data_IF_223519288658
#
_entry.id   IF_223519288658
#
_cell.length_a   1.000
_cell.length_b   1.000
_cell.length_c   1.000
_cell.angle_alpha   90.00
_cell.angle_beta   90.00
_cell.angle_gamma   90.00
#
_symmetry.space_group_name_H-M   'P 1'
#
loop_
_entity.id
_entity.type
_entity.pdbx_description
1 polymer ?
#
# COMPACT_ATOMS: atom_id res chain seq x y z
N UNK A 1 10.30 -24.69 50.71
CA UNK A 1 10.12 -23.21 49.85
C UNK A 1 10.30 -22.42 48.81
N UNK A 2 11.52 -22.89 48.12
CA UNK A 2 12.72 -22.52 47.11
C UNK A 2 11.90 -23.68 45.81
N UNK A 3 11.50 -25.07 45.89
CA UNK A 3 11.39 -25.29 44.58
C UNK A 3 10.30 -25.26 43.85
N UNK A 4 9.36 -24.22 44.65
CA UNK A 4 7.71 -23.88 43.75
C UNK A 4 8.47 -22.46 43.10
N UNK A 5 9.31 -21.35 43.45
CA UNK A 5 9.83 -20.20 42.50
C UNK A 5 10.58 -20.52 41.80
N UNK A 6 11.10 -21.62 41.30
CA UNK A 6 11.88 -22.22 40.04
C UNK A 6 10.72 -22.83 38.73
N UNK A 7 9.36 -23.31 39.41
CA UNK A 7 8.58 -23.41 38.51
C UNK A 7 7.77 -22.34 37.86
N UNK A 8 8.10 -20.86 38.86
CA UNK A 8 7.39 -19.53 37.83
C UNK A 8 7.88 -19.17 36.75
N UNK A 9 9.09 -19.40 36.75
CA UNK A 9 10.08 -18.58 36.32
C UNK A 9 10.44 -19.06 34.98
N UNK A 10 10.03 -20.31 34.48
CA UNK A 10 9.89 -20.87 33.27
C UNK A 10 8.40 -20.64 32.19
N UNK A 11 7.62 -20.03 32.92
CA UNK A 11 5.64 -19.43 32.00
C UNK A 11 6.46 -17.89 31.68
N UNK A 12 7.40 -16.90 32.54
CA UNK A 12 7.72 -16.00 31.95
C UNK A 12 8.77 -15.68 30.83
N UNK A 13 8.89 -16.53 29.97
CA UNK A 13 9.32 -16.94 28.69
C UNK A 13 8.75 -17.77 27.62
N UNK A 14 7.53 -17.96 27.96
CA UNK A 14 6.65 -18.66 26.86
C UNK A 14 6.72 -17.69 25.91
N UNK A 15 6.83 -17.64 24.44
CA UNK A 15 6.47 -16.64 23.31
C UNK A 15 5.62 -17.76 22.52
N UNK A 16 4.05 -17.45 22.26
CA UNK A 16 3.54 -18.21 21.11
C UNK A 16 2.69 -17.45 20.28
N UNK A 17 2.70 -17.91 19.13
CA UNK A 17 2.31 -17.51 17.85
C UNK A 17 0.69 -17.64 17.77
N UNK A 18 -0.06 -16.50 17.10
CA UNK A 18 -1.40 -16.51 16.99
C UNK A 18 -1.75 -15.49 15.85
N UNK A 19 -2.48 -15.64 15.19
CA UNK A 19 -2.97 -14.89 13.94
C UNK A 19 -1.94 -14.09 13.12
N UNK A 20 -0.95 -14.69 12.62
CA UNK A 20 -0.11 -13.36 12.80
C UNK A 20 1.16 -12.66 13.67
N UNK A 21 0.91 -12.76 14.89
CA UNK A 21 1.25 -12.02 16.02
C UNK A 21 2.10 -13.20 16.89
N UNK A 22 3.58 -12.55 17.20
CA UNK A 22 4.32 -13.22 18.31
C UNK A 22 3.97 -12.41 19.48
N UNK A 23 3.35 -13.47 20.29
CA UNK A 23 2.90 -12.62 21.47
C UNK A 23 4.35 -12.86 22.72
N UNK A 24 4.59 -12.33 23.40
CA UNK A 24 5.71 -12.45 24.73
C UNK A 24 5.23 -11.60 26.06
N UNK A 25 5.74 -12.31 26.88
CA UNK A 25 5.08 -11.50 28.39
C UNK A 25 5.48 -9.94 28.06
N UNK A 26 5.92 -9.58 27.23
CA UNK A 26 6.52 -7.84 27.46
C UNK A 26 6.56 -7.51 26.07
N UNK A 27 5.91 -8.02 25.16
CA UNK A 27 5.60 -7.36 23.92
C UNK A 27 4.65 -8.60 22.66
N UNK A 28 4.33 -7.40 21.69
CA UNK A 28 3.38 -8.03 20.84
C UNK A 28 3.88 -7.74 19.57
N UNK A 29 4.21 -8.35 18.74
CA UNK A 29 4.51 -8.24 17.48
C UNK A 29 3.99 -8.89 16.66
N UNK A 30 3.09 -8.08 15.62
CA UNK A 30 2.07 -8.83 14.50
C UNK A 30 2.96 -8.63 13.44
N UNK A 31 3.09 -10.04 12.32
CA UNK A 31 3.55 -9.30 11.35
C UNK A 31 2.28 -9.07 10.30
N UNK A 32 2.13 -8.33 9.67
CA UNK A 32 1.20 -7.64 8.90
C UNK A 32 1.16 -7.53 7.81
N UNK A 33 0.59 -8.51 6.63
CA UNK A 33 0.73 -8.46 5.19
C UNK A 33 0.47 -7.18 4.76
N UNK A 34 1.10 -6.70 3.83
CA UNK A 34 1.35 -5.14 3.27
C UNK A 34 1.07 -5.48 1.93
N UNK A 35 -0.71 -5.24 1.56
CA UNK A 35 -0.86 -5.07 0.32
C UNK A 35 -0.72 -3.39 -0.33
N UNK A 36 0.35 -3.62 -0.98
CA UNK A 36 0.51 -1.38 -1.83
C UNK A 36 -0.47 -1.33 -2.58
N UNK A 37 -1.03 0.02 -3.33
CA UNK A 37 -1.72 0.17 -4.14
C UNK A 37 -1.17 0.08 -5.16
N UNK A 38 -1.96 -0.22 -6.14
CA UNK A 38 -1.31 -0.35 -8.07
C UNK A 38 -0.91 0.98 -8.04
N UNK A 39 0.08 0.82 -9.08
CA UNK A 39 0.59 2.22 -9.82
C UNK A 39 0.16 2.84 -10.12
N UNK A 40 -1.08 2.74 -11.08
CA UNK A 40 -1.97 3.61 -11.56
C UNK A 40 -2.88 4.41 -10.20
N UNK A 41 -3.12 3.79 -8.90
CA UNK A 41 -3.59 4.92 -7.75
C UNK A 41 -3.12 5.57 -7.00
N UNK A 42 -1.78 5.32 -7.63
CA UNK A 42 -0.84 6.89 -6.84
C UNK A 42 -1.54 8.33 -8.01
N UNK A 43 -1.73 8.06 -8.87
CA UNK A 43 -2.54 9.28 -9.54
C UNK A 43 -4.04 9.92 -9.14
N UNK A 44 -3.75 10.98 -8.40
CA UNK A 44 -4.62 11.10 -7.92
C UNK A 44 -5.16 12.86 -8.71
N UNK A 45 -6.13 12.70 -8.80
CA UNK A 45 -7.20 14.01 -9.53
C UNK A 45 -6.94 15.08 -7.99
N UNK A 46 -6.80 16.77 -8.58
CA UNK A 46 -6.39 17.31 -7.72
C UNK A 46 -6.53 17.93 -6.69
N UNK A 47 -8.46 17.85 -7.73
CA UNK A 47 -9.49 18.64 -7.15
C UNK A 47 -10.43 17.72 -5.87
N UNK A 48 -9.77 15.93 -6.10
CA UNK A 48 -10.74 14.93 -5.31
C UNK A 48 -9.51 14.00 -5.18
N UNK A 49 -8.45 14.67 -4.10
CA UNK A 49 -7.31 13.46 -3.84
C UNK A 49 -8.00 13.02 -2.22
N UNK A 50 -7.49 11.08 -2.59
CA UNK A 50 -8.56 10.42 -1.76
C UNK A 50 -9.75 9.88 -2.56
N UNK A 51 -10.11 10.26 -2.99
CA UNK A 51 -11.51 10.14 -3.86
C UNK A 51 -11.74 10.09 -5.29
N UNK A 52 -10.53 10.14 -6.21
CA UNK A 52 -10.52 9.94 -7.76
C UNK A 52 -11.10 9.09 -7.91
N UNK A 53 -11.96 9.22 -8.42
CA UNK A 53 -12.98 8.72 -9.40
C UNK A 53 -12.09 7.44 -10.44
N UNK A 54 -11.95 6.00 -10.07
CA UNK A 54 -10.89 4.91 -10.80
C UNK A 54 -11.68 4.89 -12.41
N UNK A 55 -12.85 5.22 -12.84
CA UNK A 55 -13.11 4.68 -14.33
C UNK A 55 -12.77 6.08 -14.96
N UNK A 56 -12.93 7.07 -14.24
CA UNK A 56 -12.24 8.72 -14.79
C UNK A 56 -10.55 8.16 -15.20
N UNK A 57 -9.87 7.99 -14.26
CA UNK A 57 -9.09 7.52 -13.70
C UNK A 57 -8.37 6.86 -15.01
N UNK A 58 -8.58 5.56 -15.26
CA UNK A 58 -8.52 4.81 -16.17
C UNK A 58 -9.21 5.02 -17.70
N UNK A 59 -9.81 5.91 -18.16
CA UNK A 59 -10.55 6.42 -19.18
C UNK A 59 -9.04 7.43 -19.60
N UNK A 60 -8.75 8.04 -18.69
CA UNK A 60 -7.61 9.09 -18.57
C UNK A 60 -6.00 8.50 -19.11
N UNK A 61 -6.08 7.63 -18.24
CA UNK A 61 -4.55 6.42 -18.68
C UNK A 61 -4.89 5.96 -20.11
N UNK A 62 -5.76 5.30 -20.17
CA UNK A 62 -5.58 4.78 -21.42
C UNK A 62 -5.93 6.08 -23.22
N UNK A 63 -5.98 7.22 -22.67
CA UNK A 63 -5.98 8.00 -24.02
C UNK A 63 -4.35 8.78 -23.47
N UNK A 64 -3.68 8.82 -22.32
CA UNK A 64 -2.34 9.20 -22.03
C UNK A 64 -1.35 7.68 -22.17
N UNK A 65 -1.74 6.69 -23.10
CA UNK A 65 -1.20 5.43 -24.07
C UNK A 65 -1.05 4.24 -22.90
N UNK A 66 -1.41 3.97 -21.79
CA UNK A 66 -1.97 3.23 -20.63
C UNK A 66 -3.01 2.23 -21.42
N UNK A 67 -2.58 0.60 -21.05
CA UNK A 67 -3.92 -0.37 -21.48
C UNK A 67 -4.57 -0.36 -20.43
N UNK A 68 -5.75 -0.43 -20.08
CA UNK A 68 -7.37 -0.78 -19.18
C UNK A 68 -7.04 -1.42 -18.29
N UNK A 69 -6.83 -1.56 -17.08
CA UNK A 69 -6.66 -2.74 -16.19
C UNK A 69 -4.92 -3.18 -15.89
N UNK A 70 -4.12 -3.00 -16.81
CA UNK A 70 -2.76 -2.96 -16.20
C UNK A 70 -2.40 -2.00 -15.24
N UNK A 71 -3.03 -2.23 -14.32
CA UNK A 71 -2.33 -2.06 -12.59
C UNK A 71 -0.92 -1.45 -12.14
N UNK A 72 0.27 -1.84 -12.78
CA UNK A 72 1.48 -1.79 -13.20
C UNK A 72 1.97 -0.52 -13.78
N UNK A 73 1.25 -0.21 -15.11
CA UNK A 73 1.34 0.46 -16.01
C UNK A 73 2.77 -0.01 -16.67
N UNK A 74 2.87 -0.97 -17.09
CA UNK A 74 4.19 -1.79 -17.67
C UNK A 74 3.75 -1.79 -19.71
N UNK A 75 2.23 -1.57 -19.82
CA UNK A 75 2.30 -1.18 -21.06
C UNK A 75 3.06 0.56 -21.41
N UNK A 76 3.56 1.49 -20.63
CA UNK A 76 3.58 2.61 -20.70
C UNK A 76 5.36 2.21 -20.54
N UNK A 77 5.51 1.07 -19.38
CA UNK A 77 7.10 1.43 -19.34
C UNK A 77 8.27 0.47 -20.41
N UNK A 78 7.43 -0.43 -20.96
CA UNK A 78 7.96 -1.65 -22.06
C UNK A 78 7.20 -1.28 -23.26
N UNK A 79 7.53 -1.29 -24.25
CA UNK A 79 9.17 -1.78 -24.65
C UNK A 79 10.27 -0.19 -24.59
N UNK A 80 9.29 0.57 -25.09
CA UNK A 80 10.46 2.07 -24.74
C UNK A 80 10.37 2.98 -23.68
N UNK A 81 9.92 3.12 -22.20
CA UNK A 81 10.20 3.63 -21.15
C UNK A 81 9.18 4.72 -21.31
N UNK A 82 8.10 4.98 -21.65
CA UNK A 82 7.27 6.09 -21.92
C UNK A 82 6.69 6.61 -20.63
N UNK A 83 7.49 6.70 -19.77
CA UNK A 83 6.84 7.04 -18.24
C UNK A 83 6.89 8.36 -18.07
N UNK A 84 7.64 9.17 -18.91
CA UNK A 84 7.49 10.49 -18.47
C UNK A 84 6.73 11.00 -18.75
N UNK A 85 6.38 10.73 -20.73
CA UNK A 85 5.41 11.04 -21.63
C UNK A 85 4.33 10.68 -20.95
N UNK A 86 3.97 9.79 -20.14
CA UNK A 86 2.28 9.67 -19.23
C UNK A 86 2.37 10.15 -18.16
N UNK A 87 3.10 10.89 -17.51
CA UNK A 87 3.32 11.40 -16.23
C UNK A 87 2.94 12.53 -16.76
N UNK A 88 3.51 13.32 -17.75
CA UNK A 88 2.95 14.58 -18.32
C UNK A 88 1.76 14.55 -18.67
N UNK A 89 1.39 13.85 -19.65
CA UNK A 89 0.08 13.64 -20.22
C UNK A 89 -1.26 13.48 -18.53
N UNK A 90 -0.84 12.57 -17.48
CA UNK A 90 -1.91 12.88 -16.54
C UNK A 90 -1.92 14.10 -16.38
N UNK A 91 -0.54 14.82 -16.02
CA UNK A 91 -0.34 15.82 -15.04
C UNK A 91 -1.19 17.49 -15.75
N UNK A 92 -1.33 17.11 -16.99
CA UNK A 92 -1.95 18.18 -17.68
C UNK A 92 -3.81 18.14 -18.03
N UNK A 93 -3.73 16.41 -17.24
CA UNK A 93 -5.21 16.61 -17.22
C UNK A 93 -5.81 16.67 -15.88
N UNK A 94 -4.71 16.61 -15.04
CA UNK A 94 -5.08 17.38 -13.69
C UNK A 94 -5.04 16.28 -12.58
N UNK A 95 -4.08 15.34 -12.93
CA UNK A 95 -3.37 14.82 -11.94
C UNK A 95 -2.22 14.66 -11.04
N UNK A 96 -2.18 14.69 -10.12
CA UNK A 96 -1.03 15.11 -9.15
C UNK A 96 0.27 13.20 -8.77
N UNK A 97 0.80 12.60 -9.14
CA UNK A 97 1.71 11.63 -8.38
C UNK A 97 2.21 11.17 -7.11
N UNK A 98 1.26 10.77 -6.52
CA UNK A 98 2.22 10.72 -5.17
C UNK A 98 2.59 9.44 -4.66
N UNK A 99 3.57 9.58 -3.79
CA UNK A 99 4.39 8.71 -4.00
C UNK A 99 3.98 7.04 -2.58
N UNK A 100 4.61 6.04 -2.66
CA UNK A 100 4.13 5.41 -1.79
C UNK A 100 3.86 5.33 -0.15
N UNK A 101 5.26 5.92 -0.29
CA UNK A 101 5.05 6.58 1.57
C UNK A 101 4.03 7.71 2.03
N UNK A 102 4.02 8.73 0.42
CA UNK A 102 2.79 9.57 1.01
C UNK A 102 1.36 8.87 0.58
N UNK A 103 0.80 7.44 0.21
CA UNK A 103 -0.12 6.91 0.32
C UNK A 103 -0.52 6.05 1.03
N UNK A 104 0.57 5.38 1.88
CA UNK A 104 0.99 4.32 3.25
C UNK A 104 0.44 3.31 2.44
N UNK A 105 -0.09 2.09 2.58
CA UNK A 105 -0.81 0.79 2.18
C UNK A 105 -2.48 0.87 2.21
N UNK A 106 -2.72 -0.06 1.21
CA UNK A 106 -4.04 -0.35 0.77
C UNK A 106 -4.56 -1.44 2.37
N UNK A 107 -3.64 -2.33 2.25
CA UNK A 107 -4.00 -3.12 3.67
C UNK A 107 -2.72 -3.28 4.16
N UNK A 108 -2.50 -3.22 6.05
CA UNK A 108 -4.00 -3.31 6.69
C UNK A 108 -4.30 -1.63 6.16
N UNK A 109 -5.83 -1.24 7.00
CA UNK A 109 -6.25 0.10 6.67
C UNK A 109 -5.59 1.04 7.50
N UNK A 110 -5.10 0.35 8.80
CA UNK A 110 -4.58 1.36 9.91
C UNK A 110 -3.21 2.06 9.56
N UNK A 111 -2.73 1.52 8.38
CA UNK A 111 -1.42 2.17 7.07
C UNK A 111 -2.07 2.95 6.01
N UNK A 112 -3.02 3.11 5.92
CA UNK A 112 -3.64 3.47 4.28
C UNK A 112 -3.87 5.09 4.99
N UNK A 113 -3.14 6.24 4.34
CA UNK A 113 -2.92 7.42 4.40
C UNK A 113 -4.30 8.07 4.02
N UNK A 114 -5.02 7.57 3.27
CA UNK A 114 -6.16 8.21 2.83
C UNK A 114 -6.23 8.92 1.27
N UNK A 115 -5.03 9.08 0.82
CA UNK A 115 -4.34 10.00 -0.16
C UNK A 115 -4.62 8.97 -1.38
N UNK A 116 -4.63 7.75 -1.46
CA UNK A 116 -4.41 6.71 -2.62
C UNK A 116 -6.19 6.42 -2.49
N UNK A 117 -6.57 6.19 -3.41
CA UNK A 117 -7.72 4.96 -3.52
C UNK A 117 -7.44 4.33 -5.05
N UNK A 118 -8.59 2.86 -4.72
CA UNK A 118 -8.44 2.22 -5.69
C UNK A 118 -9.85 1.16 -5.18
#
# INVERSE_FOLDING_TARGET
MKKFFMISLLFLHGCYWHNGCLYTAQMVNCYMDKVPFSSIAYYQKTDSIGHTDINQRWRDAELCGAKYGDSNLWSVIKPQNFRNEFRICMESKGYHIFDSSECGVKEPKSLNKGICNE
#
